data_IF_331954612677
#
_entry.id   IF_331954612677
#
_cell.length_a   1.000
_cell.length_b   1.000
_cell.length_c   1.000
_cell.angle_alpha   90.00
_cell.angle_beta   90.00
_cell.angle_gamma   90.00
#
_symmetry.space_group_name_H-M   'P 1'
#
loop_
_entity.id
_entity.type
_entity.pdbx_description
1 polymer ?
#
# COMPACT_ATOMS: atom_id res chain seq x y z
N UNK A 1 29.89 100.28 -27.63
CA UNK A 1 28.90 99.03 -27.65
C UNK A 1 28.30 98.87 -26.50
N UNK A 2 26.87 99.15 -26.58
CA UNK A 2 25.52 98.83 -25.96
C UNK A 2 25.56 98.45 -24.36
N UNK A 3 25.18 99.05 -23.67
CA UNK A 3 23.51 99.21 -23.23
C UNK A 3 23.08 97.50 -22.94
N UNK A 4 22.87 97.32 -21.66
CA UNK A 4 21.34 98.05 -20.82
C UNK A 4 21.32 97.30 -19.63
N UNK A 5 21.30 98.47 -18.55
CA UNK A 5 20.70 97.78 -17.13
C UNK A 5 18.94 97.90 -17.10
N UNK A 6 18.95 96.66 -17.43
CA UNK A 6 17.29 96.86 -16.65
C UNK A 6 16.62 94.75 -16.88
N UNK A 7 16.11 94.61 -15.28
CA UNK A 7 14.36 94.42 -15.15
C UNK A 7 14.51 93.85 -13.94
N UNK A 8 13.63 94.14 -13.28
CA UNK A 8 12.93 93.23 -11.79
C UNK A 8 12.62 92.24 -12.04
N UNK A 9 12.44 91.34 -11.20
CA UNK A 9 11.42 90.34 -10.55
C UNK A 9 11.42 90.33 -9.12
N UNK A 10 9.81 89.80 -8.59
CA UNK A 10 9.43 89.84 -7.42
C UNK A 10 9.95 88.49 -7.01
N UNK A 11 10.50 88.25 -5.79
CA UNK A 11 10.85 86.86 -5.25
C UNK A 11 9.35 86.37 -4.97
N UNK A 12 8.45 85.44 -5.42
CA UNK A 12 7.59 84.51 -5.38
C UNK A 12 7.73 83.74 -3.94
N UNK A 13 7.30 84.01 -2.72
CA UNK A 13 7.45 82.92 -1.64
C UNK A 13 6.83 81.62 -2.01
N UNK A 14 7.44 80.63 -2.53
CA UNK A 14 6.62 79.24 -2.13
C UNK A 14 6.44 79.17 -0.86
N UNK A 15 5.05 78.62 -0.50
CA UNK A 15 4.76 78.63 0.32
C UNK A 15 5.00 76.80 0.64
N UNK A 16 5.79 76.60 1.37
CA UNK A 16 5.87 75.40 1.92
C UNK A 16 4.94 74.66 2.39
N UNK A 17 4.33 73.72 1.73
CA UNK A 17 2.84 73.07 2.98
C UNK A 17 4.17 72.26 3.39
N UNK A 18 4.08 72.94 4.74
CA UNK A 18 4.93 71.71 5.71
C UNK A 18 3.56 70.83 6.41
N UNK A 19 3.40 69.75 5.18
CA UNK A 19 2.34 68.72 5.97
C UNK A 19 2.47 67.89 7.44
N UNK A 20 1.89 68.87 8.41
CA UNK A 20 2.64 68.78 9.93
C UNK A 20 3.00 67.59 10.36
N UNK A 21 4.29 67.09 10.92
CA UNK A 21 3.86 66.02 11.50
C UNK A 21 3.26 66.11 12.69
N UNK A 22 2.23 65.11 11.97
CA UNK A 22 1.18 64.68 13.40
C UNK A 22 2.23 63.80 14.47
N UNK A 23 2.08 64.39 15.34
CA UNK A 23 2.62 63.22 16.50
C UNK A 23 1.72 62.14 16.99
N UNK A 24 3.15 61.04 16.98
CA UNK A 24 1.86 59.50 17.13
C UNK A 24 1.12 59.59 18.57
N UNK A 25 -0.12 59.25 18.69
CA UNK A 25 -0.76 59.27 19.74
C UNK A 25 -0.57 58.46 20.74
N UNK A 26 -1.08 58.09 21.23
CA UNK A 26 -0.61 56.38 22.79
C UNK A 26 -1.72 56.08 22.27
N UNK A 27 -3.02 56.80 21.60
CA UNK A 27 -3.80 55.85 20.76
C UNK A 27 -3.84 54.83 19.76
N UNK A 28 -2.94 55.49 19.17
CA UNK A 28 -2.20 55.24 17.51
C UNK A 28 -1.50 53.57 17.92
N UNK A 29 -0.63 53.66 19.12
CA UNK A 29 0.24 52.24 19.77
C UNK A 29 -0.34 51.36 20.05
N UNK A 30 -1.71 51.73 21.26
CA UNK A 30 -2.40 50.78 21.52
C UNK A 30 -3.54 50.00 20.26
N UNK A 31 -3.77 50.87 19.32
CA UNK A 31 -4.67 50.21 18.49
C UNK A 31 -3.93 49.45 17.30
N UNK A 32 -2.37 49.99 17.10
CA UNK A 32 -1.79 49.27 16.24
C UNK A 32 -1.00 47.72 16.96
N UNK A 33 -0.67 47.90 18.47
CA UNK A 33 -0.56 46.56 19.07
C UNK A 33 -1.87 45.84 19.39
N UNK A 34 -2.95 46.70 19.72
CA UNK A 34 -4.43 45.33 19.48
C UNK A 34 -4.19 44.86 18.21
N UNK A 35 -4.20 45.68 17.16
CA UNK A 35 -4.57 45.05 15.73
C UNK A 35 -2.82 43.78 15.81
N UNK A 36 -1.87 44.18 15.54
CA UNK A 36 -1.04 43.61 15.72
C UNK A 36 -1.01 42.15 16.38
N UNK A 37 -1.45 42.22 17.97
CA UNK A 37 -2.00 40.79 18.46
C UNK A 37 -3.01 40.35 18.22
N UNK A 38 -4.29 40.58 17.66
CA UNK A 38 -5.15 39.83 16.40
C UNK A 38 -4.72 39.26 15.89
N UNK A 39 -4.23 39.79 14.89
CA UNK A 39 -3.21 39.27 13.54
C UNK A 39 -2.31 38.04 13.88
N UNK A 40 -1.35 38.36 14.54
CA UNK A 40 -0.87 36.86 15.69
C UNK A 40 -1.45 35.89 16.04
N UNK A 41 -2.08 36.31 16.51
CA UNK A 41 -3.11 34.98 17.05
C UNK A 41 -3.91 34.27 15.84
N UNK A 42 -4.37 35.10 15.34
CA UNK A 42 -4.98 34.39 13.48
C UNK A 42 -3.93 33.83 12.84
N UNK A 43 -2.34 34.64 12.73
CA UNK A 43 -1.55 33.46 12.11
C UNK A 43 -1.27 32.39 12.97
N UNK A 44 -0.92 32.14 14.36
CA UNK A 44 -0.62 31.11 14.91
C UNK A 44 -1.89 30.02 14.70
N UNK A 45 -3.12 30.39 15.25
CA UNK A 45 -4.09 29.71 14.87
C UNK A 45 -4.60 29.18 13.12
N UNK A 46 -4.06 29.92 12.25
CA UNK A 46 -3.98 29.51 10.68
C UNK A 46 -3.06 28.71 10.72
N UNK A 47 -1.89 28.84 11.15
CA UNK A 47 -0.37 27.67 10.90
C UNK A 47 -0.57 26.49 11.65
N UNK A 48 -1.45 26.72 12.91
CA UNK A 48 -1.38 25.18 13.58
C UNK A 48 -2.69 24.67 12.56
N UNK A 49 -3.65 24.84 12.25
CA UNK A 49 -4.86 24.70 11.02
C UNK A 49 -3.69 23.72 10.51
N UNK A 50 -3.33 24.54 9.10
CA UNK A 50 -2.23 23.90 8.33
C UNK A 50 -1.46 22.52 8.72
N UNK A 51 -0.71 22.76 10.09
CA UNK A 51 0.29 21.47 10.59
C UNK A 51 -0.94 20.65 11.11
N UNK A 52 -1.79 20.58 11.51
CA UNK A 52 -3.23 19.51 11.75
C UNK A 52 -3.39 18.61 10.38
N UNK A 53 -3.69 19.72 9.47
CA UNK A 53 -3.85 19.09 8.20
C UNK A 53 -3.11 18.21 7.95
N UNK A 54 -2.00 18.86 7.82
CA UNK A 54 -0.33 18.26 6.95
C UNK A 54 -0.14 16.95 7.49
N UNK A 55 -0.58 16.55 9.14
CA UNK A 55 -0.40 15.34 9.82
C UNK A 55 -1.34 14.02 9.78
N UNK A 56 -2.82 15.17 9.20
CA UNK A 56 -3.48 14.03 8.68
C UNK A 56 -3.30 13.11 7.39
N UNK A 57 -3.04 14.07 6.46
CA UNK A 57 -2.36 13.56 4.96
C UNK A 57 -1.53 13.02 5.17
N UNK A 58 -0.52 13.33 6.26
CA UNK A 58 1.12 12.17 5.93
C UNK A 58 0.35 10.81 6.75
N UNK A 59 -0.40 10.73 7.39
CA UNK A 59 -0.73 9.82 8.30
C UNK A 59 -1.66 9.20 7.52
N UNK A 60 -2.44 9.14 6.83
CA UNK A 60 -3.22 8.83 5.54
C UNK A 60 -2.10 8.04 4.36
N UNK A 61 -1.58 8.79 3.89
CA UNK A 61 -0.88 8.41 2.73
C UNK A 61 0.39 7.22 3.04
N UNK A 62 0.40 7.19 4.21
CA UNK A 62 1.97 6.42 4.87
C UNK A 62 0.98 5.09 5.07
N UNK A 63 -0.39 4.72 5.72
CA UNK A 63 -1.22 3.64 5.61
C UNK A 63 -1.40 3.26 3.96
N UNK A 64 -1.63 4.20 3.52
CA UNK A 64 -2.07 3.69 2.29
C UNK A 64 -0.95 2.93 1.34
N UNK A 65 0.29 3.54 1.73
CA UNK A 65 1.39 3.03 1.06
C UNK A 65 1.71 1.49 1.50
N UNK A 66 1.61 1.69 2.48
CA UNK A 66 1.76 0.03 3.21
C UNK A 66 0.92 -1.15 2.75
N UNK A 67 -0.83 -0.70 2.65
CA UNK A 67 -1.43 -1.25 2.06
C UNK A 67 -1.12 -1.75 0.83
N UNK A 68 -0.70 -1.05 -0.04
CA UNK A 68 -0.26 -1.12 -1.49
C UNK A 68 0.78 -2.07 -1.49
N UNK A 69 2.12 -2.07 -0.67
CA UNK A 69 3.38 -2.99 -0.27
C UNK A 69 2.43 -4.34 0.15
N UNK A 70 1.66 -4.25 0.81
CA UNK A 70 1.20 -5.69 1.22
C UNK A 70 0.44 -6.70 0.42
N UNK A 71 -0.72 -5.80 -0.39
CA UNK A 71 -0.94 -6.89 -1.38
C UNK A 71 -0.15 -6.70 -3.27
N UNK A 72 0.96 -5.59 -3.26
CA UNK A 72 2.03 -6.15 -4.30
C UNK A 72 2.60 -7.16 -3.48
N UNK A 73 3.16 -7.56 -2.65
CA UNK A 73 3.35 -8.60 -2.18
C UNK A 73 2.65 -9.85 -2.39
N UNK A 74 1.54 -9.70 -2.18
CA UNK A 74 0.38 -10.80 -2.13
C UNK A 74 0.21 -10.95 -3.66
N UNK A 75 0.10 -9.94 -4.24
CA UNK A 75 0.49 -10.37 -6.12
C UNK A 75 1.53 -10.89 -6.35
N UNK A 76 2.83 -10.68 -6.07
CA UNK A 76 3.44 -11.18 -6.59
C UNK A 76 3.77 -12.93 -6.00
N UNK A 77 3.67 -13.48 -4.69
CA UNK A 77 3.48 -14.66 -4.45
C UNK A 77 2.23 -15.04 -5.04
N UNK A 78 1.54 -14.60 -5.56
CA UNK A 78 0.35 -15.50 -6.54
C UNK A 78 0.39 -15.82 -7.63
N UNK A 79 1.32 -14.47 -8.04
CA UNK A 79 1.90 -14.88 -9.56
C UNK A 79 2.75 -15.59 -9.85
N UNK A 80 4.04 -15.63 -8.94
CA UNK A 80 4.77 -16.83 -8.98
C UNK A 80 4.63 -18.21 -8.27
N UNK A 81 3.66 -18.52 -8.22
CA UNK A 81 2.12 -19.39 -8.06
C UNK A 81 2.31 -20.85 -8.43
N UNK A 82 3.37 -21.99 -8.21
CA UNK A 82 3.52 -23.29 -8.66
C UNK A 82 2.51 -23.30 -8.98
N UNK A 83 2.78 -24.29 -10.39
CA UNK A 83 1.60 -25.36 -10.79
C UNK A 83 1.65 -26.25 -10.12
N UNK A 84 -0.02 -26.71 -9.66
CA UNK A 84 -0.73 -27.58 -9.11
C UNK A 84 0.42 -29.53 -9.33
N UNK A 85 1.12 -29.42 -10.39
CA UNK A 85 1.81 -30.92 -10.50
C UNK A 85 3.46 -30.41 -9.88
N UNK A 86 4.01 -29.15 -9.83
CA UNK A 86 5.11 -28.74 -9.14
C UNK A 86 4.93 -28.96 -7.49
N UNK A 87 4.19 -28.35 -7.01
CA UNK A 87 3.37 -27.97 -5.81
C UNK A 87 2.88 -29.48 -5.45
N UNK A 88 2.93 -30.95 -6.20
CA UNK A 88 2.33 -32.01 -5.65
C UNK A 88 1.05 -32.42 -5.11
N UNK A 89 0.24 -31.42 -5.17
CA UNK A 89 -1.35 -31.16 -4.91
C UNK A 89 -2.04 -29.89 -5.07
N UNK A 90 -2.00 -29.27 -3.98
CA UNK A 90 -2.65 -27.53 -4.51
C UNK A 90 -1.60 -26.85 -3.91
N UNK A 91 -1.32 -25.95 -4.98
CA UNK A 91 -0.59 -24.96 -5.09
C UNK A 91 -0.78 -23.50 -4.15
N UNK A 92 -2.70 -23.53 -4.33
CA UNK A 92 -3.08 -22.20 -3.16
C UNK A 92 -3.92 -23.08 -2.68
N UNK A 93 -3.84 -23.04 -1.60
CA UNK A 93 -4.99 -23.18 -0.79
C UNK A 93 -5.42 -22.46 0.97
N UNK A 94 -6.84 -22.40 1.44
CA UNK A 94 -7.11 -21.77 2.83
C UNK A 94 -7.16 -22.75 3.87
N UNK A 95 -6.26 -22.50 4.33
CA UNK A 95 -5.81 -23.44 5.16
C UNK A 95 -5.68 -23.20 6.63
N UNK A 96 -5.94 -23.92 7.86
CA UNK A 96 -5.45 -22.86 9.76
C UNK A 96 -6.03 -21.95 9.26
N UNK A 97 -6.80 -20.96 8.49
CA UNK A 97 -7.21 -19.66 8.52
C UNK A 97 -5.99 -18.44 8.10
N UNK A 98 -5.43 -19.50 7.35
CA UNK A 98 -4.69 -18.91 6.54
C UNK A 98 -4.61 -19.12 4.81
N UNK A 99 -3.91 -17.97 4.39
CA UNK A 99 -3.62 -18.22 2.70
C UNK A 99 -2.33 -18.52 2.30
N UNK A 100 -2.40 -19.76 2.08
CA UNK A 100 -1.22 -20.60 1.46
C UNK A 100 -0.62 -21.25 0.31
N UNK A 101 0.39 -20.32 -0.36
CA UNK A 101 0.97 -20.84 -1.12
C UNK A 101 2.19 -21.30 -1.43
N UNK A 102 1.99 -22.21 -2.37
CA UNK A 102 3.26 -22.95 -2.98
C UNK A 102 3.58 -21.78 -4.52
N UNK A 103 5.02 -21.48 -4.09
CA UNK A 103 5.73 -20.33 -4.96
C UNK A 103 6.64 -21.17 -5.64
N UNK A 104 6.83 -20.53 -6.67
CA UNK A 104 8.72 -20.67 -7.64
C UNK A 104 9.70 -20.11 -6.90
N UNK A 105 10.50 -20.30 -5.94
CA UNK A 105 11.76 -19.27 -5.76
C UNK A 105 12.67 -18.88 -6.66
N UNK A 106 13.37 -17.81 -6.84
CA UNK A 106 13.87 -17.03 -7.48
C UNK A 106 15.56 -17.87 -7.02
N UNK A 107 16.32 -18.24 -8.32
CA UNK A 107 17.62 -18.58 -7.93
C UNK A 107 18.53 -18.41 -9.20
N UNK A 108 19.84 -17.76 -9.01
CA UNK A 108 20.64 -17.98 -9.88
C UNK A 108 20.55 -18.52 -11.69
N UNK A 109 21.06 -17.93 -12.47
CA UNK A 109 21.05 -18.87 -13.60
C UNK A 109 21.69 -19.98 -13.73
N UNK A 110 21.03 -21.13 -13.91
CA UNK A 110 21.70 -22.69 -13.85
C UNK A 110 21.63 -23.16 -12.68
N UNK A 111 21.26 -22.45 -11.47
CA UNK A 111 20.58 -23.20 -10.70
C UNK A 111 19.41 -24.06 -10.27
N UNK A 112 19.59 -25.21 -9.87
CA UNK A 112 18.91 -25.77 -9.85
C UNK A 112 17.18 -25.24 -9.08
N UNK A 113 15.72 -25.79 -10.06
CA UNK A 113 14.50 -24.61 -9.40
C UNK A 113 14.51 -25.37 -8.01
N UNK A 114 13.62 -24.31 -7.07
CA UNK A 114 13.37 -24.11 -5.54
C UNK A 114 11.68 -24.00 -5.52
N UNK A 115 11.30 -24.56 -4.50
CA UNK A 115 9.92 -24.02 -4.13
C UNK A 115 9.94 -23.37 -2.72
N UNK A 116 9.10 -22.51 -2.85
CA UNK A 116 8.57 -21.92 -1.27
C UNK A 116 7.24 -21.74 -1.20
N UNK A 117 7.03 -22.34 0.61
CA UNK A 117 5.82 -21.90 1.19
C UNK A 117 5.81 -20.63 1.42
N UNK A 118 4.70 -19.82 1.43
CA UNK A 118 4.15 -18.80 2.12
C UNK A 118 2.87 -18.76 2.64
N UNK A 119 2.89 -17.95 3.33
CA UNK A 119 1.40 -18.29 4.36
C UNK A 119 1.24 -16.72 4.72
N UNK A 120 0.05 -16.10 4.53
CA UNK A 120 -0.38 -15.01 4.98
C UNK A 120 -1.35 -15.33 6.09
N UNK A 121 -1.09 -14.74 7.23
CA UNK A 121 -2.54 -15.27 8.80
C UNK A 121 -2.26 -13.80 9.20
N UNK A 122 -3.50 -13.51 10.21
CA UNK A 122 -3.39 -12.70 11.34
C UNK A 122 -2.89 -13.17 12.34
N UNK A 123 -1.58 -12.61 13.26
CA UNK A 123 -0.99 -12.62 14.67
C UNK A 123 -0.88 -11.76 15.18
N UNK A 124 -1.97 -11.42 16.16
CA UNK A 124 -1.78 -10.01 17.21
C UNK A 124 -2.14 -8.67 16.91
N UNK A 125 -3.38 -8.70 15.52
CA UNK A 125 -3.57 -7.41 14.71
C UNK A 125 -2.77 -7.20 13.79
N UNK A 126 -1.91 -8.09 13.17
CA UNK A 126 -1.51 -7.90 11.82
C UNK A 126 -1.16 -8.67 11.11
N UNK A 127 -0.95 -8.45 9.93
CA UNK A 127 -0.78 -9.44 9.04
C UNK A 127 0.75 -9.86 8.72
N UNK A 128 0.80 -10.79 8.71
CA UNK A 128 2.22 -11.81 8.97
C UNK A 128 1.97 -12.35 7.47
N UNK A 129 3.36 -12.21 6.86
CA UNK A 129 3.94 -12.94 5.61
C UNK A 129 4.86 -13.86 6.04
N UNK A 130 4.75 -15.39 6.60
CA UNK A 130 5.51 -16.20 6.70
C UNK A 130 5.83 -17.07 5.76
N UNK A 131 7.40 -16.98 5.22
CA UNK A 131 8.04 -18.15 4.13
C UNK A 131 8.96 -19.30 4.38
N UNK A 132 9.27 -20.19 4.33
CA UNK A 132 10.07 -21.49 4.32
C UNK A 132 10.89 -20.96 3.74
N UNK A 133 12.59 -21.81 3.86
CA UNK A 133 13.68 -21.48 3.46
C UNK A 133 13.10 -22.29 1.93
N UNK A 134 14.10 -22.06 0.68
CA UNK A 134 13.84 -22.87 -0.29
C UNK A 134 14.00 -23.81 -0.06
N UNK A 135 12.91 -24.82 -0.94
CA UNK A 135 12.71 -25.91 -0.63
C UNK A 135 13.19 -26.99 -1.84
N UNK A 136 13.87 -28.00 -2.21
CA UNK A 136 14.85 -28.68 -2.93
C UNK A 136 14.28 -29.87 -3.76
N UNK A 137 13.17 -30.26 -2.69
CA UNK A 137 12.77 -31.57 -2.91
C UNK A 137 11.00 -32.16 -2.20
N UNK A 138 10.35 -33.07 -2.86
CA UNK A 138 8.95 -33.59 -2.03
C UNK A 138 9.16 -33.44 -1.04
N UNK A 139 10.12 -34.31 -0.35
CA UNK A 139 9.87 -34.79 1.01
C UNK A 139 10.19 -33.11 1.90
N UNK A 140 10.54 -32.42 1.34
CA UNK A 140 10.94 -30.79 2.32
C UNK A 140 9.50 -30.28 2.30
N UNK A 141 8.74 -30.02 0.85
CA UNK A 141 7.54 -29.71 0.60
C UNK A 141 6.93 -30.07 1.26
N UNK A 142 6.46 -31.45 1.65
CA UNK A 142 5.51 -32.12 1.98
C UNK A 142 5.41 -31.82 4.12
N UNK A 143 6.80 -31.67 4.44
CA UNK A 143 7.11 -31.26 5.63
C UNK A 143 6.62 -29.62 5.78
N UNK A 144 7.11 -29.10 4.98
CA UNK A 144 6.71 -27.27 4.89
C UNK A 144 4.99 -27.11 5.38
N UNK A 145 4.26 -28.08 4.09
CA UNK A 145 3.21 -27.81 4.00
C UNK A 145 2.11 -28.70 5.33
N UNK A 146 2.89 -29.14 5.82
CA UNK A 146 1.87 -29.74 7.10
C UNK A 146 2.14 -28.57 8.76
N UNK A 147 3.24 -28.26 8.60
CA UNK A 147 3.42 -26.88 9.22
C UNK A 147 4.56 -25.86 9.09
N UNK A 148 4.81 -25.11 10.15
CA UNK A 148 5.32 -23.47 10.39
C UNK A 148 6.98 -24.62 11.60
N UNK A 149 8.19 -24.03 10.72
CA UNK A 149 9.70 -24.30 11.07
C UNK A 149 10.03 -23.18 12.21
N UNK A 150 10.75 -23.24 13.21
CA UNK A 150 10.96 -22.22 13.93
C UNK A 150 12.29 -21.63 12.79
N UNK A 151 12.54 -22.14 11.73
CA UNK A 151 13.43 -21.30 10.74
C UNK A 151 12.62 -20.94 9.37
N UNK A 152 11.40 -20.26 9.65
CA UNK A 152 11.17 -19.86 8.64
C UNK A 152 10.75 -17.93 8.62
N UNK A 153 11.04 -17.68 7.25
CA UNK A 153 11.03 -15.82 8.22
C UNK A 153 9.50 -15.33 8.05
N UNK A 154 9.18 -14.43 9.41
CA UNK A 154 8.47 -13.70 9.18
C UNK A 154 8.32 -12.61 9.21
N UNK A 155 7.78 -11.71 8.02
CA UNK A 155 7.56 -10.54 7.76
C UNK A 155 6.27 -9.57 8.04
N UNK A 156 6.14 -9.08 9.35
CA UNK A 156 4.74 -8.40 9.39
C UNK A 156 4.76 -7.04 8.58
N UNK A 157 3.46 -6.93 8.26
CA UNK A 157 3.31 -6.10 7.02
C UNK A 157 2.06 -5.25 7.18
N UNK A 158 1.11 -5.36 7.68
CA UNK A 158 0.48 -4.20 7.92
C UNK A 158 -0.27 -4.36 9.55
N UNK A 159 -0.45 -3.58 10.62
CA UNK A 159 -1.01 -3.57 11.84
C UNK A 159 -2.57 -2.85 11.82
N UNK A 160 -3.17 -3.47 12.63
CA UNK A 160 -4.29 -2.90 13.28
C UNK A 160 -5.77 -3.97 11.88
N UNK A 161 -5.29 -5.18 11.71
CA UNK A 161 -5.94 -5.50 10.74
C UNK A 161 -7.39 -6.61 12.01
N UNK A 162 -8.47 -5.92 11.87
CA UNK A 162 -9.43 -6.95 12.21
C UNK A 162 -9.83 -8.19 11.57
N UNK A 163 -9.13 -8.31 10.48
CA UNK A 163 -9.89 -9.49 9.60
C UNK A 163 -9.04 -9.54 7.94
N UNK A 164 -8.79 -10.24 7.90
CA UNK A 164 -8.25 -11.06 6.64
C UNK A 164 -9.14 -12.56 5.98
N UNK A 165 -9.63 -12.00 5.17
CA UNK A 165 -10.49 -13.05 4.43
C UNK A 165 -9.84 -13.52 2.53
N UNK A 166 -9.82 -14.33 2.10
CA UNK A 166 -9.79 -14.89 0.84
C UNK A 166 -10.72 -16.19 0.26
N UNK A 167 -11.04 -16.02 -0.88
CA UNK A 167 -11.52 -16.82 -1.84
C UNK A 167 -10.68 -17.19 -2.86
N UNK A 168 -11.35 -18.08 -3.05
CA UNK A 168 -10.34 -18.34 -4.88
C UNK A 168 -11.08 -18.68 -6.18
N UNK A 169 -10.85 -18.68 -6.96
CA UNK A 169 -11.46 -18.49 -8.35
C UNK A 169 -11.30 -19.64 -8.64
N UNK A 170 -11.87 -20.93 -8.78
CA UNK A 170 -11.93 -22.54 -9.33
C UNK A 170 -12.55 -22.47 -10.89
N UNK A 171 -12.04 -22.35 -11.52
CA UNK A 171 -12.95 -22.59 -13.30
C UNK A 171 -14.37 -23.21 -13.40
N UNK A 172 -14.72 -24.13 -12.72
CA UNK A 172 -15.82 -24.64 -12.71
C UNK A 172 -17.16 -24.30 -12.16
N UNK A 173 -16.65 -24.17 -10.97
CA UNK A 173 -17.18 -23.13 -9.58
C UNK A 173 -17.37 -21.88 -9.22
N UNK A 174 -16.50 -20.81 -9.86
CA UNK A 174 -16.24 -19.91 -9.68
C UNK A 174 -15.39 -19.45 -8.19
N UNK A 175 -16.14 -18.05 -7.08
CA UNK A 175 -15.50 -17.67 -6.59
C UNK A 175 -16.01 -18.75 -5.56
N UNK A 176 -15.15 -19.50 -4.58
CA UNK A 176 -15.14 -20.30 -3.44
C UNK A 176 -13.77 -20.15 -2.43
N UNK A 177 -14.66 -20.49 -1.20
CA UNK A 177 -13.47 -21.02 0.18
C UNK A 177 -13.46 -22.01 0.47
N UNK A 178 -14.37 -23.22 -0.07
CA UNK A 178 -14.69 -24.33 0.24
C UNK A 178 -13.55 -25.29 -0.39
N UNK A 179 -12.23 -25.51 -0.02
CA UNK A 179 -11.28 -26.45 -0.39
C UNK A 179 -12.00 -27.73 -0.91
N UNK A 180 -12.87 -28.39 -0.49
CA UNK A 180 -13.11 -29.19 -1.49
C UNK A 180 -13.66 -28.83 -2.58
N UNK A 181 -14.05 -27.81 -3.23
CA UNK A 181 -14.39 -27.39 -4.52
C UNK A 181 -13.12 -27.44 -5.32
N UNK A 182 -11.84 -27.19 -4.56
CA UNK A 182 -11.04 -27.23 -5.31
C UNK A 182 -9.76 -28.25 -5.63
N UNK A 183 -10.35 -28.97 -4.60
CA UNK A 183 -9.73 -30.46 -4.59
C UNK A 183 -10.42 -31.14 -5.31
N UNK A 184 -11.47 -31.18 -6.00
CA UNK A 184 -12.73 -31.64 -6.47
C UNK A 184 -11.85 -31.14 -7.80
N UNK A 185 -11.38 -29.46 -8.18
CA UNK A 185 -11.09 -29.44 -9.54
C UNK A 185 -9.53 -29.86 -10.09
N UNK A 186 -9.11 -30.16 -8.82
CA UNK A 186 -7.57 -30.67 -9.06
C UNK A 186 -7.73 -32.09 -9.35
N UNK A 187 -8.81 -32.89 -8.42
CA UNK A 187 -8.85 -34.35 -9.13
C UNK A 187 -9.34 -34.42 -10.84
N UNK A 188 -10.03 -33.83 -11.21
CA UNK A 188 -10.78 -33.43 -12.24
C UNK A 188 -9.61 -33.48 -13.31
N UNK A 189 -8.96 -32.06 -13.21
CA UNK A 189 -7.71 -31.66 -14.26
C UNK A 189 -6.78 -33.52 -14.12
N UNK A 190 -6.33 -33.65 -12.74
CA UNK A 190 -5.61 -34.55 -12.79
C UNK A 190 -6.17 -36.20 -13.77
N UNK A 191 -7.29 -36.28 -13.85
CA UNK A 191 -8.24 -37.32 -14.26
C UNK A 191 -8.10 -37.19 -16.22
N UNK A 192 -8.12 -36.05 -16.04
CA UNK A 192 -8.09 -35.42 -17.58
C UNK A 192 -6.67 -35.75 -18.75
N UNK A 193 -5.69 -35.50 -17.38
CA UNK A 193 -4.61 -35.61 -18.09
C UNK A 193 -4.19 -36.96 -18.19
N UNK A 194 -4.95 -38.16 -17.48
CA UNK A 194 -4.53 -39.57 -17.76
C UNK A 194 -5.27 -39.85 -19.32
N UNK A 195 -6.02 -38.85 -19.79
CA UNK A 195 -6.35 -39.50 -21.19
C UNK A 195 -5.75 -39.01 -22.57
N UNK A 196 -5.32 -39.54 -23.09
CA UNK A 196 -4.05 -39.17 -24.25
C UNK A 196 -5.12 -38.33 -25.54
N UNK A 197 -4.70 -37.01 -24.95
CA UNK A 197 -5.17 -36.05 -25.97
C UNK A 197 -3.41 -35.48 -26.83
N UNK A 198 -4.39 -35.21 -28.07
CA UNK A 198 -3.60 -34.75 -29.01
C UNK A 198 -2.97 -33.40 -28.76
N UNK A 199 -1.43 -33.72 -28.26
CA UNK A 199 -1.29 -31.74 -27.94
C UNK A 199 -0.57 -32.06 -26.60
N UNK A 200 0.44 -31.18 -26.32
CA UNK A 200 1.22 -31.40 -25.08
C UNK A 200 0.96 -29.83 -24.36
N UNK A 201 -0.65 -29.71 -24.08
CA UNK A 201 -1.19 -28.91 -23.53
C UNK A 201 -0.75 -28.97 -21.77
N UNK A 202 -0.30 -27.74 -21.39
CA UNK A 202 0.11 -27.63 -19.99
C UNK A 202 -1.17 -28.20 -18.92
N UNK A 203 -1.49 -28.89 -18.16
CA UNK A 203 -2.06 -29.13 -16.83
C UNK A 203 -2.83 -27.97 -16.04
N UNK A 204 -3.96 -27.83 -16.19
CA UNK A 204 -4.65 -26.65 -15.92
C UNK A 204 -4.73 -26.38 -14.28
N UNK A 205 -4.68 -25.31 -13.99
CA UNK A 205 -4.99 -24.80 -12.84
C UNK A 205 -5.65 -25.28 -11.92
N UNK A 206 -6.42 -25.41 -10.48
CA UNK A 206 -7.43 -25.65 -9.56
C UNK A 206 -7.79 -24.58 -9.53
N UNK A 207 -6.85 -23.41 -9.17
CA UNK A 207 -6.93 -21.97 -8.92
C UNK A 207 -6.67 -21.35 -9.98
N UNK A 208 -7.24 -19.81 -10.43
CA UNK A 208 -6.81 -19.29 -11.46
C UNK A 208 -6.61 -18.08 -11.09
N UNK A 209 -7.38 -17.66 -9.92
CA UNK A 209 -7.58 -16.15 -8.82
C UNK A 209 -7.46 -16.54 -7.50
N UNK A 210 -6.85 -15.49 -7.11
CA UNK A 210 -7.28 -15.12 -5.44
C UNK A 210 -7.98 -13.78 -5.14
N UNK A 211 -9.17 -13.92 -4.78
CA UNK A 211 -9.62 -12.22 -3.99
C UNK A 211 -9.35 -12.48 -2.42
N UNK A 212 -8.45 -11.16 -2.18
CA UNK A 212 -8.36 -11.11 -0.58
C UNK A 212 -8.87 -9.56 -0.29
N UNK A 213 -9.51 -9.73 1.04
CA UNK A 213 -10.57 -8.65 1.46
C UNK A 213 -9.76 -8.53 2.79
N UNK A 214 -9.32 -7.49 3.09
CA UNK A 214 -8.92 -6.70 4.32
C UNK A 214 -9.74 -5.97 4.85
N UNK A 215 -9.84 -6.10 6.04
CA UNK A 215 -10.74 -4.88 7.40
C UNK A 215 -9.74 -4.53 8.49
N UNK A 216 -9.77 -3.27 8.34
CA UNK A 216 -8.87 -2.45 9.53
C UNK A 216 -10.39 -1.60 9.71
N UNK A 217 -9.28 -1.01 11.39
CA UNK A 217 -10.22 0.05 12.13
C UNK A 217 -9.58 1.18 11.63
N UNK A 218 -8.74 1.25 11.08
CA UNK A 218 -7.94 2.47 10.12
C UNK A 218 -8.75 2.51 9.01
N UNK A 219 -9.50 1.45 8.69
CA UNK A 219 -10.26 1.62 7.14
C UNK A 219 -11.56 1.77 7.28
N UNK A 220 -12.42 2.97 6.27
CA UNK A 220 -13.68 3.24 6.67
C UNK A 220 -14.87 2.29 5.85
N UNK A 221 -13.77 1.47 4.80
CA UNK A 221 -14.28 0.22 3.81
C UNK A 221 -13.29 -1.10 3.97
N UNK A 222 -13.74 -2.28 3.94
CA UNK A 222 -12.86 -3.33 3.25
C UNK A 222 -12.16 -3.32 2.12
N UNK A 223 -11.32 -3.34 2.18
CA UNK A 223 -10.31 -3.20 0.97
C UNK A 223 -10.21 -4.81 0.22
N UNK A 224 -10.44 -4.98 -1.14
CA UNK A 224 -10.44 -5.95 -1.94
C UNK A 224 -9.81 -5.79 -3.24
N UNK A 225 -8.94 -6.90 -3.02
CA UNK A 225 -7.83 -7.03 -4.61
C UNK A 225 -8.19 -8.41 -4.98
N UNK A 226 -8.26 -8.87 -6.05
CA UNK A 226 -7.86 -9.73 -7.21
C UNK A 226 -6.49 -10.16 -7.61
N UNK A 227 -6.02 -11.09 -7.26
CA UNK A 227 -5.03 -11.33 -8.14
C UNK A 227 -4.70 -12.32 -8.70
N UNK A 228 -4.37 -12.72 -10.37
CA UNK A 228 -4.50 -13.54 -10.82
C UNK A 228 -2.83 -14.62 -10.55
N UNK A 229 -3.28 -16.42 -10.62
CA UNK A 229 -2.22 -16.73 -10.43
C UNK A 229 -1.26 -17.90 -11.41
N UNK A 230 -0.27 -17.90 -11.13
CA UNK A 230 0.79 -18.61 -11.65
C UNK A 230 1.00 -17.61 -13.44
N UNK A 231 0.76 -15.90 -13.58
CA UNK A 231 1.06 -15.63 -14.67
C UNK A 231 2.57 -15.01 -14.86
#
# INVERSE_FOLDING_TARGET
>A
MKRTDRCDRPRGRARSRRYGARGFTLIELLVAIAILAVVALLAWRGLDQIMRGRDVLTRSMAEERVFAQMFDQMRIDAREAASDDEAAGLAISLEGGALQIVRAFAVPPGAAPRLQVVRYRVQDGQVVRYASPPLANLGQLRSALRGESGNWSALPMMRGVDSISARLYVPKTGWTSNMQDVRAQLTGNNNGAKVPQLGNAPIPRSVTGVQVSVGSHSLAHVVTRIFLVGE
#
